data_IF_370197538502
#
_entry.id   IF_370197538502
#
_cell.length_a   1.000
_cell.length_b   1.000
_cell.length_c   1.000
_cell.angle_alpha   90.00
_cell.angle_beta   90.00
_cell.angle_gamma   90.00
#
_symmetry.space_group_name_H-M   'P 1'
#
loop_
_entity.id
_entity.type
_entity.pdbx_description
1 polymer ?
#
# COMPACT_ATOMS: atom_id res chain seq x y z
N UNK A 1 -33.16 -23.11 -5.51
CA UNK A 1 -32.67 -22.82 -4.42
C UNK A 1 -33.59 -23.67 -2.88
N UNK A 2 -32.31 -24.44 -2.16
CA UNK A 2 -33.27 -25.33 -1.00
C UNK A 2 -34.31 -24.81 0.00
N UNK A 3 -35.64 -25.45 -0.07
CA UNK A 3 -36.95 -25.06 0.81
C UNK A 3 -36.02 -25.05 2.51
N UNK A 4 -35.45 -25.82 2.77
CA UNK A 4 -34.90 -26.55 4.37
C UNK A 4 -33.58 -25.25 4.90
N UNK A 5 -32.98 -24.57 3.89
CA UNK A 5 -31.79 -23.74 3.76
C UNK A 5 -31.64 -22.77 2.86
N UNK A 6 -32.43 -21.63 3.15
CA UNK A 6 -32.19 -20.66 1.93
C UNK A 6 -30.84 -20.29 1.50
N UNK A 7 -30.55 -20.30 0.07
CA UNK A 7 -29.02 -19.57 -0.06
C UNK A 7 -29.44 -18.70 -0.86
N UNK A 8 -28.58 -17.76 -0.78
CA UNK A 8 -28.70 -16.57 -1.48
C UNK A 8 -27.84 -15.94 -2.28
N UNK A 9 -27.38 -16.45 -3.76
CA UNK A 9 -26.43 -16.03 -4.42
C UNK A 9 -26.88 -15.21 -5.69
N UNK A 10 -25.50 -14.53 -6.00
CA UNK A 10 -25.67 -13.31 -6.88
C UNK A 10 -25.08 -13.78 -8.12
N UNK A 11 -25.87 -13.68 -9.35
CA UNK A 11 -25.63 -14.14 -10.76
C UNK A 11 -25.46 -12.69 -12.03
N UNK A 12 -24.96 -12.98 -12.79
CA UNK A 12 -25.00 -11.70 -14.28
C UNK A 12 -23.52 -11.99 -14.65
N UNK A 13 -23.13 -11.31 -15.45
CA UNK A 13 -22.18 -10.86 -16.34
C UNK A 13 -21.21 -9.63 -15.67
N UNK A 14 -21.66 -8.81 -14.30
CA UNK A 14 -20.97 -7.87 -13.93
C UNK A 14 -19.71 -8.68 -12.48
N UNK A 15 -20.93 -9.82 -12.07
CA UNK A 15 -19.88 -10.61 -11.09
C UNK A 15 -18.72 -11.91 -11.74
N UNK A 16 -19.33 -12.30 -13.54
CA UNK A 16 -17.95 -12.84 -14.11
C UNK A 16 -16.92 -12.16 -14.33
N UNK A 17 -17.38 -10.57 -14.71
CA UNK A 17 -16.25 -9.81 -15.03
C UNK A 17 -15.17 -9.33 -13.83
N UNK A 18 -16.17 -9.02 -12.65
CA UNK A 18 -15.11 -9.28 -11.52
C UNK A 18 -14.44 -10.09 -10.96
N UNK A 19 -14.95 -11.72 -11.33
CA UNK A 19 -13.97 -12.93 -10.89
C UNK A 19 -12.72 -12.82 -12.15
N UNK A 20 -13.00 -12.58 -13.45
CA UNK A 20 -11.97 -12.27 -14.36
C UNK A 20 -10.75 -11.09 -13.68
N UNK A 21 -11.36 -10.05 -12.95
CA UNK A 21 -9.98 -9.07 -12.38
C UNK A 21 -9.68 -9.49 -11.48
N UNK A 22 -10.29 -10.08 -10.32
CA UNK A 22 -9.39 -11.10 -9.40
C UNK A 22 -8.62 -12.42 -10.02
N UNK A 23 -8.63 -12.82 -10.66
CA UNK A 23 -8.02 -14.06 -11.19
C UNK A 23 -7.09 -13.84 -12.24
N UNK A 24 -6.91 -12.63 -12.71
CA UNK A 24 -5.44 -12.07 -13.46
C UNK A 24 -5.19 -11.27 -12.56
N UNK A 25 -5.72 -10.56 -11.60
CA UNK A 25 -4.83 -9.71 -10.44
C UNK A 25 -3.39 -10.05 -10.45
N UNK A 26 -2.67 -8.98 -9.89
CA UNK A 26 -1.47 -9.62 -9.26
C UNK A 26 -1.75 -9.40 -7.70
N UNK A 27 -0.85 -10.11 -6.69
CA UNK A 27 -1.28 -10.08 -5.41
C UNK A 27 -0.85 -8.48 -4.94
N UNK A 28 -1.40 -7.96 -4.09
CA UNK A 28 -1.13 -6.33 -3.09
C UNK A 28 -0.95 -5.64 -3.78
N UNK A 29 -1.70 -6.14 -5.17
CA UNK A 29 -2.50 -5.07 -6.13
C UNK A 29 -4.04 -4.76 -6.28
N UNK A 30 -4.63 -3.59 -6.29
CA UNK A 30 -6.40 -3.33 -6.77
C UNK A 30 -6.21 -3.60 -8.14
N UNK A 31 -6.88 -4.49 -8.93
CA UNK A 31 -7.17 -4.36 -10.51
C UNK A 31 -8.73 -4.13 -10.50
N UNK A 32 -8.66 -3.01 -11.27
CA UNK A 32 -10.12 -2.11 -11.66
C UNK A 32 -10.59 -2.63 -13.34
N UNK A 33 -11.86 -2.52 -13.81
CA UNK A 33 -12.03 -2.14 -15.10
C UNK A 33 -12.11 -0.88 -15.65
N UNK A 34 -11.97 -0.52 -16.97
CA UNK A 34 -11.81 1.01 -16.96
C UNK A 34 -12.83 1.93 -16.90
N UNK A 35 -14.59 1.05 -16.92
CA UNK A 35 -15.52 2.38 -16.41
C UNK A 35 -15.74 2.14 -14.74
N UNK A 36 -15.08 1.27 -13.99
CA UNK A 36 -14.75 1.83 -11.89
C UNK A 36 -13.25 2.62 -11.96
N UNK A 37 -12.50 2.35 -13.23
CA UNK A 37 -11.45 3.62 -13.20
C UNK A 37 -11.56 4.64 -13.21
N UNK A 38 -12.58 4.88 -14.03
CA UNK A 38 -13.02 6.39 -14.02
C UNK A 38 -13.74 7.05 -13.13
N UNK A 39 -14.72 6.52 -12.43
CA UNK A 39 -15.17 6.53 -11.34
C UNK A 39 -14.29 7.05 -9.98
N UNK A 40 -13.14 5.65 -10.07
CA UNK A 40 -12.23 6.35 -9.06
C UNK A 40 -11.41 7.34 -8.97
N UNK A 41 -11.22 7.64 -10.56
CA UNK A 41 -9.89 8.74 -11.08
C UNK A 41 -10.99 10.23 -10.29
N UNK A 42 -12.70 9.81 -10.60
CA UNK A 42 -13.06 11.48 -10.21
C UNK A 42 -13.06 11.73 -9.00
N UNK A 43 -13.24 10.57 -8.26
CA UNK A 43 -12.86 10.28 -6.72
C UNK A 43 -11.45 10.59 -6.07
N UNK A 44 -10.67 11.31 -6.50
CA UNK A 44 -9.06 11.38 -6.58
C UNK A 44 -7.82 10.34 -6.62
N UNK A 45 -8.38 9.20 -7.00
CA UNK A 45 -7.74 8.04 -7.19
C UNK A 45 -6.59 8.10 -7.88
N UNK A 46 -5.33 7.45 -7.98
CA UNK A 46 -4.36 7.45 -9.11
C UNK A 46 -4.40 6.45 -9.75
N UNK A 47 -4.81 6.12 -10.93
CA UNK A 47 -4.53 5.01 -12.04
C UNK A 47 -3.47 4.88 -12.87
N UNK A 48 -2.98 3.12 -12.51
CA UNK A 48 -2.26 2.72 -13.45
C UNK A 48 -2.50 2.07 -14.40
N UNK A 49 -1.92 2.65 -15.86
CA UNK A 49 -2.61 1.31 -17.17
C UNK A 49 -1.84 0.01 -16.76
N UNK A 50 -2.98 -0.89 -16.69
CA UNK A 50 -2.25 -2.17 -16.74
C UNK A 50 -2.18 -2.54 -18.06
N UNK A 51 -3.13 -2.61 -19.00
CA UNK A 51 -3.48 -3.14 -20.18
C UNK A 51 -4.65 -3.53 -20.35
N UNK A 52 -4.82 -4.54 -21.57
CA UNK A 52 -5.99 -4.94 -22.40
C UNK A 52 -5.98 -6.64 -21.64
N UNK A 53 -6.98 -6.95 -21.59
CA UNK A 53 -6.80 -8.31 -20.54
C UNK A 53 -8.38 -9.02 -21.64
N UNK A 54 -8.14 -10.31 -22.05
CA UNK A 54 -9.15 -11.01 -23.00
C UNK A 54 -10.22 -11.62 -22.04
N UNK A 55 -11.27 -11.35 -21.61
CA UNK A 55 -12.40 -11.82 -21.04
C UNK A 55 -14.15 -12.40 -21.90
N UNK A 56 -13.74 -13.26 -21.37
CA UNK A 56 -14.47 -14.51 -22.60
C UNK A 56 -15.98 -14.24 -22.22
N UNK A 57 -16.67 -14.04 -23.61
CA UNK A 57 -18.43 -13.31 -23.45
C UNK A 57 -18.20 -11.19 -23.68
N UNK A 58 -17.54 -10.89 -23.54
CA UNK A 58 -17.10 -9.13 -23.34
C UNK A 58 -16.03 -8.88 -24.31
N UNK A 59 -14.83 -9.66 -24.68
CA UNK A 59 -13.92 -9.63 -25.59
C UNK A 59 -14.31 -10.04 -27.29
N UNK A 60 -15.29 -11.03 -27.15
CA UNK A 60 -15.43 -11.50 -28.64
C UNK A 60 -16.46 -10.80 -29.06
N UNK A 61 -17.20 -9.75 -28.35
CA UNK A 61 -18.30 -8.68 -28.73
C UNK A 61 -17.37 -7.23 -29.04
N UNK A 62 -16.62 -7.33 -28.16
CA UNK A 62 -15.89 -6.05 -27.91
C UNK A 62 -14.33 -5.34 -28.00
N UNK A 63 -13.53 -6.65 -27.53
CA UNK A 63 -12.78 -6.74 -27.95
C UNK A 63 -11.60 -6.61 -26.43
N UNK A 64 -10.46 -7.00 -26.28
CA UNK A 64 -9.72 -6.30 -24.99
C UNK A 64 -10.49 -5.67 -23.92
N UNK A 65 -11.01 -6.02 -22.80
CA UNK A 65 -11.05 -5.34 -22.02
C UNK A 65 -9.99 -4.39 -20.89
N UNK A 66 -10.12 -3.15 -21.32
CA UNK A 66 -8.98 -2.18 -20.48
C UNK A 66 -9.40 -2.19 -19.27
N UNK A 67 -7.67 -2.73 -18.57
CA UNK A 67 -7.26 -2.22 -16.84
C UNK A 67 -6.56 -1.82 -16.68
N UNK A 68 -6.61 -1.20 -15.40
CA UNK A 68 -6.32 0.07 -14.50
C UNK A 68 -5.71 -1.02 -13.23
N UNK A 69 -4.32 -0.45 -12.42
CA UNK A 69 -4.50 -0.72 -11.06
C UNK A 69 -4.58 0.58 -10.84
N UNK A 70 -5.03 0.28 -9.31
CA UNK A 70 -5.79 1.42 -8.45
C UNK A 70 -4.10 1.71 -7.49
N UNK A 71 -3.78 2.96 -7.01
CA UNK A 71 -2.50 3.66 -5.89
C UNK A 71 -3.59 4.17 -5.02
N UNK A 72 -2.86 4.30 -4.37
CA UNK A 72 -3.71 5.22 -2.79
C UNK A 72 -3.54 6.45 -3.48
N UNK A 73 -4.01 7.36 -3.03
CA UNK A 73 -3.87 9.20 -3.35
C UNK A 73 -2.72 8.94 -2.37
N UNK A 74 -1.55 9.74 -3.28
CA UNK A 74 -0.33 10.28 -2.11
C UNK A 74 -0.18 9.50 -0.85
N UNK A 75 0.46 8.16 -1.27
CA UNK A 75 1.45 7.69 -0.14
C UNK A 75 2.80 7.34 -1.62
N UNK A 76 3.45 8.04 -1.32
CA UNK A 76 4.64 8.24 -1.95
C UNK A 76 5.39 6.32 -1.00
N UNK A 77 5.11 5.16 -1.29
CA UNK A 77 4.87 4.27 -0.60
C UNK A 77 6.20 3.44 -1.76
N UNK A 78 7.25 2.75 -2.83
CA UNK A 78 8.22 2.33 -1.99
C UNK A 78 8.03 1.11 -2.60
N UNK A 79 7.53 0.38 -3.18
CA UNK A 79 7.16 -0.45 -3.79
C UNK A 79 8.53 -1.04 -4.60
N UNK A 80 9.83 -0.56 -3.99
CA UNK A 80 10.98 -0.92 -4.94
C UNK A 80 11.74 -2.11 -4.05
N UNK A 81 11.71 -3.40 -4.60
CA UNK A 81 12.34 -4.59 -4.57
C UNK A 81 13.17 -4.54 -3.03
N UNK A 82 13.24 -5.68 -2.21
CA UNK A 82 13.87 -5.91 -1.36
C UNK A 82 14.86 -6.66 -2.34
N UNK A 83 15.69 -5.93 -2.39
CA UNK A 83 17.52 -7.04 -2.59
C UNK A 83 18.31 -5.82 -2.12
N UNK A 84 19.28 -6.50 -1.29
CA UNK A 84 20.64 -6.03 -1.27
C UNK A 84 20.92 -4.25 -0.46
N UNK A 85 21.29 -4.03 0.31
CA UNK A 85 22.27 -3.18 1.46
C UNK A 85 22.23 -2.09 1.68
N UNK A 86 21.97 -1.94 3.07
CA UNK A 86 22.51 -0.89 3.76
C UNK A 86 21.94 0.36 3.76
N UNK A 87 20.65 0.66 4.60
CA UNK A 87 20.17 2.03 5.17
C UNK A 87 18.93 1.36 6.17
N UNK A 88 19.42 1.71 7.49
CA UNK A 88 18.54 1.99 8.67
C UNK A 88 16.91 2.66 8.29
N UNK A 89 15.98 1.86 7.75
CA UNK A 89 14.42 2.66 7.60
C UNK A 89 14.10 1.31 8.44
N UNK A 90 14.27 1.32 9.62
CA UNK A 90 13.10 1.01 10.47
C UNK A 90 11.78 1.79 10.72
N UNK A 91 10.49 1.29 10.49
CA UNK A 91 9.43 2.09 10.25
C UNK A 91 9.46 3.08 11.82
N UNK A 92 9.47 4.00 11.18
CA UNK A 92 9.79 5.57 12.10
C UNK A 92 8.97 5.42 13.34
N UNK A 93 7.74 4.46 13.68
CA UNK A 93 6.88 4.18 13.96
C UNK A 93 6.47 2.81 14.99
N UNK A 94 8.23 2.25 14.98
CA UNK A 94 7.78 0.88 16.34
C UNK A 94 8.17 1.24 17.31
N UNK A 95 7.57 0.71 18.31
CA UNK A 95 8.28 0.70 19.70
C UNK A 95 9.37 0.79 19.90
N UNK A 96 10.06 -0.64 19.57
CA UNK A 96 11.65 -0.78 19.68
C UNK A 96 12.43 0.33 18.47
N UNK A 97 12.10 1.28 17.92
CA UNK A 97 12.80 2.41 17.74
C UNK A 97 13.28 3.43 18.31
N UNK A 98 11.49 3.55 18.97
CA UNK A 98 11.38 4.67 19.81
C UNK A 98 12.55 4.18 21.43
N UNK A 99 11.97 3.49 21.97
CA UNK A 99 12.96 3.03 22.97
C UNK A 99 14.69 3.38 22.35
N UNK A 100 15.01 2.32 21.35
CA UNK A 100 16.28 2.99 21.32
C UNK A 100 16.89 3.72 20.88
N UNK A 101 15.95 5.34 20.50
CA UNK A 101 16.16 6.30 20.77
C UNK A 101 16.02 6.73 22.05
N UNK A 102 15.31 6.51 22.75
CA UNK A 102 15.57 7.29 24.55
C UNK A 102 16.61 6.53 24.98
N UNK A 103 16.98 5.27 24.74
CA UNK A 103 17.92 4.49 25.44
C UNK A 103 19.12 5.39 24.82
N UNK A 104 19.24 5.36 23.84
CA UNK A 104 20.85 6.03 23.28
C UNK A 104 20.45 7.82 23.90
N UNK A 105 19.69 8.45 24.19
CA UNK A 105 19.61 10.16 24.48
C UNK A 105 20.33 9.24 25.88
N UNK A 106 19.69 9.28 26.77
CA UNK A 106 20.25 8.66 28.11
C UNK A 106 21.54 8.33 27.99
N UNK A 107 21.89 7.66 27.21
CA UNK A 107 23.45 6.98 27.35
C UNK A 107 24.13 8.42 27.05
N UNK A 108 23.77 9.16 25.71
CA UNK A 108 24.61 10.74 25.49
C UNK A 108 24.52 11.23 26.93
N UNK A 109 23.78 11.40 27.58
CA UNK A 109 23.63 12.38 28.70
C UNK A 109 24.61 12.17 29.83
N UNK A 110 24.90 10.53 30.36
CA UNK A 110 25.53 10.34 31.09
C UNK A 110 26.77 10.10 30.03
N UNK A 111 27.27 10.10 28.90
CA UNK A 111 28.28 10.53 28.58
C UNK A 111 28.96 12.01 28.76
N UNK A 112 28.07 13.00 28.56
CA UNK A 112 28.13 14.26 28.65
C UNK A 112 28.36 15.20 30.28
N UNK A 113 27.87 14.11 30.81
CA UNK A 113 27.77 14.52 32.50
C UNK A 113 29.49 13.87 32.74
N UNK A 114 29.98 12.46 32.22
CA UNK A 114 31.43 12.08 32.28
C UNK A 114 31.84 12.72 31.98
N UNK A 115 32.20 13.76 30.71
CA UNK A 115 32.74 14.63 30.32
C UNK A 115 33.00 15.92 30.77
N UNK A 116 32.54 16.27 31.83
CA UNK A 116 32.67 18.05 32.99
C UNK A 116 31.64 18.90 32.17
N UNK A 117 30.23 18.89 32.40
CA UNK A 117 29.75 20.48 31.94
C UNK A 117 30.34 21.17 32.80
N UNK A 118 30.87 22.13 32.30
CA UNK A 118 30.84 23.76 32.85
C UNK A 118 32.00 24.14 34.12
N UNK A 119 32.89 23.88 34.04
CA UNK A 119 33.60 24.98 35.28
C UNK A 119 33.12 26.62 34.72
N UNK A 120 32.84 27.37 35.90
CA UNK A 120 32.66 28.81 36.10
C UNK A 120 34.00 29.95 35.86
N UNK A 121 33.59 30.94 35.36
CA UNK A 121 34.22 32.27 35.54
C UNK A 121 33.62 33.49 36.03
N UNK A 122 33.50 33.42 37.44
CA UNK A 122 33.04 34.77 37.89
C UNK A 122 33.43 36.07 37.35
N UNK A 123 32.84 37.19 37.29
CA UNK A 123 33.06 38.27 36.36
C UNK A 123 32.95 39.08 37.54
N UNK A 124 34.35 39.51 37.97
CA UNK A 124 34.58 40.81 39.28
C UNK A 124 33.54 42.02 38.69
#
# INVERSE_FOLDING_TARGET
IGATKPQYDIWGMTVNLASRMDSTGLSGRIQVPEGTGRILADRGFVLQLRGDIYVKGVSEQRGGVRTYFVSSREQSTSYTERNTSRGISLGRNTLAAVVFSLVQARKKEELREANGGFHLMEIT
#
